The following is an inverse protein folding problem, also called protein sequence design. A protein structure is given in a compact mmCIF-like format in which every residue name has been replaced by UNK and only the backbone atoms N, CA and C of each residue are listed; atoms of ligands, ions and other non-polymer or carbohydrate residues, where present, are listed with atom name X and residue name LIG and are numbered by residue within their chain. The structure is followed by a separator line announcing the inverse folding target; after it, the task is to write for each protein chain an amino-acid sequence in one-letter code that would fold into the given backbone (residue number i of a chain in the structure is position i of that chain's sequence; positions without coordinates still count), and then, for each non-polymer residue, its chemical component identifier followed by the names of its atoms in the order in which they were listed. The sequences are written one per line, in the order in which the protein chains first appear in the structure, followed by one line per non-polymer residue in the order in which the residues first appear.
data_IF_129090945769
#
_entry.id   IF_129090945769
#
_cell.length_a   1.000
_cell.length_b   1.000
_cell.length_c   1.000
_cell.angle_alpha   90.00
_cell.angle_beta   90.00
_cell.angle_gamma   90.00
#
_symmetry.space_group_name_H-M   'P 1'
#
loop_
_entity.id
_entity.type
_entity.pdbx_description
1 polymer ?
#
# COMPACT_ATOMS: atom_id res chain seq x y z
N UNK A 1 9.77 24.70 -25.03
CA UNK A 1 9.53 24.76 -23.71
C UNK A 1 9.90 23.23 -22.58
N UNK A 2 10.81 23.74 -22.49
CA UNK A 2 10.65 22.25 -21.35
C UNK A 2 9.78 22.14 -20.27
N UNK A 3 9.08 21.07 -20.06
CA UNK A 3 7.62 21.22 -19.60
C UNK A 3 8.34 20.86 -17.46
N UNK A 4 7.87 21.96 -16.82
CA UNK A 4 8.75 21.59 -15.86
C UNK A 4 8.13 20.42 -15.21
N UNK A 5 8.93 19.21 -14.64
CA UNK A 5 8.38 17.80 -14.25
C UNK A 5 8.96 18.53 -12.69
N UNK A 6 7.60 17.82 -11.37
CA UNK A 6 8.49 18.06 -10.20
C UNK A 6 9.16 17.15 -10.09
N UNK A 7 10.13 16.68 -9.03
CA UNK A 7 10.56 16.46 -8.27
C UNK A 7 10.73 15.18 -7.67
N UNK A 8 10.72 14.04 -7.48
CA UNK A 8 9.78 12.72 -6.51
C UNK A 8 9.42 13.44 -5.12
N UNK A 9 10.53 14.65 -4.87
CA UNK A 9 10.28 14.80 -3.22
C UNK A 9 9.63 15.57 -3.43
N UNK A 10 8.84 16.91 -4.18
CA UNK A 10 7.80 17.76 -4.67
C UNK A 10 6.56 17.13 -4.71
N UNK A 11 6.69 16.07 -5.50
CA UNK A 11 5.11 14.97 -4.84
C UNK A 11 4.95 14.25 -4.10
N UNK A 12 6.17 13.96 -3.66
CA UNK A 12 5.50 13.01 -1.85
C UNK A 12 5.45 14.28 -0.87
N UNK A 13 5.95 15.51 -1.01
CA UNK A 13 5.89 15.97 -0.19
C UNK A 13 4.24 16.90 0.12
N UNK A 14 4.09 17.08 -1.26
CA UNK A 14 2.23 17.66 -1.47
C UNK A 14 1.55 16.39 -1.20
N UNK A 15 1.72 15.47 -1.53
CA UNK A 15 0.73 13.88 -0.80
C UNK A 15 0.93 13.94 0.29
N UNK A 16 2.28 14.33 1.11
CA UNK A 16 1.84 14.25 2.40
C UNK A 16 1.37 15.23 3.32
N UNK A 17 1.42 16.43 2.74
CA UNK A 17 0.66 17.38 2.81
C UNK A 17 -1.15 17.65 2.98
N UNK A 18 -1.45 16.91 1.49
CA UNK A 18 -2.80 16.42 1.17
C UNK A 18 -3.37 15.81 2.75
N UNK A 19 -2.70 14.17 2.87
CA UNK A 19 -2.90 13.52 3.72
C UNK A 19 -2.75 13.88 5.24
N UNK A 20 -1.85 14.80 5.46
CA UNK A 20 -1.92 15.30 7.06
C UNK A 20 -2.99 16.54 7.00
N UNK A 21 -3.28 17.37 5.87
CA UNK A 21 -4.13 18.05 6.04
C UNK A 21 -5.71 17.73 6.53
N UNK A 22 -6.36 16.83 5.60
CA UNK A 22 -7.35 15.84 5.56
C UNK A 22 -7.49 14.88 7.25
N UNK A 23 -6.42 14.75 7.56
CA UNK A 23 -6.34 13.51 8.52
C UNK A 23 -4.93 13.51 9.67
N UNK A 24 -5.22 14.75 9.88
CA UNK A 24 -3.80 15.28 10.98
C UNK A 24 -4.38 14.93 12.48
N UNK A 25 -4.96 13.83 12.21
CA UNK A 25 -5.11 13.28 14.03
C UNK A 25 -5.84 12.21 13.95
N UNK A 26 -5.27 11.37 15.08
CA UNK A 26 -6.37 10.22 14.73
C UNK A 26 -5.02 9.56 14.41
N UNK A 27 -5.70 7.73 14.10
CA UNK A 27 -4.20 6.41 13.80
C UNK A 27 -5.03 6.93 12.07
N UNK A 28 -4.74 6.96 10.86
CA UNK A 28 -4.79 7.12 9.69
C UNK A 28 -3.98 5.94 8.90
N UNK A 29 -4.80 5.72 8.27
CA UNK A 29 -4.22 4.16 7.20
C UNK A 29 -4.14 4.71 5.63
N UNK A 30 -2.69 4.67 5.34
CA UNK A 30 -2.95 4.68 3.73
C UNK A 30 -2.43 3.86 3.07
N UNK A 31 -3.03 3.52 2.05
CA UNK A 31 -3.14 2.74 1.24
C UNK A 31 -1.78 2.90 -0.06
N UNK A 32 -0.99 2.27 -0.75
CA UNK A 32 0.03 2.11 -1.84
C UNK A 32 -0.26 0.88 -2.50
N UNK A 33 -1.36 1.01 -3.61
CA UNK A 33 -1.32 0.13 -4.64
C UNK A 33 -0.66 0.52 -5.82
N UNK A 34 -0.12 -0.71 -6.32
CA UNK A 34 0.30 -0.49 -7.52
C UNK A 34 0.53 -2.03 -8.08
N UNK A 35 0.79 -2.13 -9.47
CA UNK A 35 0.89 -3.63 -10.25
C UNK A 35 2.00 -3.92 -10.40
N UNK A 36 2.83 -3.34 -9.57
CA UNK A 36 4.26 -3.72 -8.94
C UNK A 36 4.78 -3.45 -7.65
N UNK A 37 5.01 -4.42 -6.82
CA UNK A 37 5.70 -4.69 -5.72
C UNK A 37 6.74 -3.18 -5.37
N UNK A 38 8.03 -4.05 -6.12
CA UNK A 38 9.32 -2.74 -5.77
C UNK A 38 8.96 -1.01 -6.49
N UNK A 39 8.12 -0.78 -6.88
CA UNK A 39 7.68 0.52 -7.03
C UNK A 39 6.78 0.88 -6.03
N UNK A 40 5.98 0.14 -5.54
CA UNK A 40 5.00 0.26 -4.43
C UNK A 40 5.94 0.44 -3.17
N UNK A 41 6.63 -0.03 -2.58
CA UNK A 41 7.44 0.19 -1.58
C UNK A 41 8.26 1.06 -1.34
N UNK A 42 9.38 1.60 -2.47
CA UNK A 42 9.79 2.20 -2.75
C UNK A 42 8.58 3.41 -2.91
N UNK A 43 8.34 3.22 -3.03
CA UNK A 43 7.30 4.92 -3.10
C UNK A 43 6.59 5.02 -1.90
N UNK A 44 6.33 4.39 -1.16
CA UNK A 44 5.42 3.87 -0.08
C UNK A 44 6.55 4.24 1.00
N UNK A 45 8.00 3.82 0.97
CA UNK A 45 9.17 4.50 2.15
C UNK A 45 9.15 5.72 1.72
N UNK A 46 9.08 6.32 0.66
CA UNK A 46 9.46 8.17 0.78
C UNK A 46 8.29 8.84 1.03
N UNK A 47 7.24 7.97 0.67
CA UNK A 47 6.12 8.85 1.35
C UNK A 47 6.18 8.74 2.75
N UNK A 48 6.72 8.05 3.63
CA UNK A 48 6.57 7.85 5.26
C UNK A 48 7.46 8.54 5.65
N UNK A 49 8.89 8.84 4.84
CA UNK A 49 9.97 9.99 5.12
C UNK A 49 9.62 11.13 4.75
N UNK A 50 8.98 11.36 3.67
CA UNK A 50 8.19 12.87 3.46
C UNK A 50 6.89 13.58 4.57
N UNK A 51 6.60 12.18 5.34
CA UNK A 51 5.40 12.37 6.80
C UNK A 51 6.02 12.43 7.67
N UNK A 52 7.23 11.77 7.95
CA UNK A 52 8.52 12.10 9.11
C UNK A 52 9.20 13.20 9.33
N UNK A 53 9.72 14.06 7.63
CA UNK A 53 9.80 14.98 7.79
C UNK A 53 9.00 16.23 8.25
N UNK A 54 7.89 15.98 8.56
CA UNK A 54 6.76 16.99 8.87
C UNK A 54 6.65 16.71 10.31
N UNK A 55 7.30 16.05 11.16
CA UNK A 55 6.73 15.81 12.42
C UNK A 55 5.88 14.88 13.10
N UNK A 56 5.47 13.95 11.67
CA UNK A 56 4.44 12.90 12.45
C UNK A 56 4.93 11.24 12.42
N UNK A 57 4.75 10.41 13.21
CA UNK A 57 5.06 9.38 13.76
C UNK A 57 4.44 8.54 12.14
N UNK A 58 5.33 7.70 11.63
CA UNK A 58 4.61 6.64 10.24
C UNK A 58 5.42 5.66 10.12
N UNK A 59 4.23 4.18 9.93
CA UNK A 59 4.45 2.75 10.34
C UNK A 59 4.42 2.72 8.43
N UNK A 60 5.24 1.53 8.72
CA UNK A 60 5.58 0.84 6.76
C UNK A 60 5.23 -0.91 7.35
N UNK A 61 4.40 -1.05 6.07
CA UNK A 61 4.51 -2.87 6.56
C UNK A 61 4.02 -2.75 4.75
N UNK A 62 4.03 -3.92 4.32
CA UNK A 62 4.17 -4.26 2.85
C UNK A 62 2.98 -5.87 2.69
N UNK A 63 2.04 -6.17 2.12
CA UNK A 63 1.39 -6.77 1.99
C UNK A 63 2.55 -8.09 1.96
N UNK A 64 3.41 -8.30 1.06
CA UNK A 64 4.18 -9.19 1.14
C UNK A 64 4.40 -9.95 2.37
N UNK A 65 4.76 -9.25 3.39
CA UNK A 65 5.02 -9.83 4.95
C UNK A 65 3.02 -10.56 5.41
N UNK A 66 2.66 -10.38 4.66
CA UNK A 66 1.11 -11.29 4.62
C UNK A 66 1.00 -12.12 3.88
N UNK A 67 1.95 -12.62 3.14
CA UNK A 67 1.73 -13.66 2.34
C UNK A 67 1.64 -14.99 3.03
N UNK A 68 0.69 -16.00 2.01
CA UNK A 68 -0.06 -17.20 2.38
C UNK A 68 1.35 -18.27 2.33
N UNK A 69 1.36 -19.16 2.84
CA UNK A 69 2.11 -20.72 2.38
C UNK A 69 2.62 -21.06 0.52
N UNK A 70 3.52 -21.35 0.44
CA UNK A 70 4.25 -21.10 -0.85
C UNK A 70 2.78 -22.17 -1.58
N UNK A 71 2.51 -23.64 -0.75
CA UNK A 71 1.47 -24.43 -0.66
C UNK A 71 0.09 -23.68 -1.11
N UNK A 72 0.18 -22.92 -0.20
CA UNK A 72 -1.56 -22.60 -0.19
C UNK A 72 -1.70 -21.53 -1.51
N UNK A 73 -0.42 -20.62 -1.81
CA UNK A 73 -0.29 -19.55 -3.18
C UNK A 73 -0.46 -20.27 -4.43
N UNK A 74 0.29 -21.33 -4.48
CA UNK A 74 0.45 -22.29 -5.44
C UNK A 74 -0.37 -23.55 -5.69
N UNK A 75 -1.30 -23.80 -5.10
CA UNK A 75 -2.96 -24.80 -5.00
C UNK A 75 -3.21 -24.93 -6.14
N UNK A 76 -3.46 -23.56 -7.07
CA UNK A 76 -4.02 -23.71 -8.28
C UNK A 76 -2.88 -23.74 -9.72
N UNK A 77 -1.63 -24.25 -9.30
CA UNK A 77 -0.75 -23.94 -10.57
C UNK A 77 0.18 -22.69 -10.34
N UNK A 78 1.18 -22.92 -9.95
CA UNK A 78 2.44 -21.55 -9.91
C UNK A 78 2.41 -20.37 -10.47
N UNK A 79 1.64 -20.39 -12.00
CA UNK A 79 1.50 -19.49 -12.81
C UNK A 79 0.10 -19.24 -13.11
N UNK A 80 -0.88 -19.73 -12.00
CA UNK A 80 -2.07 -19.10 -12.15
C UNK A 80 -2.26 -17.61 -11.94
N UNK A 81 -2.75 -16.84 -12.77
CA UNK A 81 -3.47 -15.82 -12.36
C UNK A 81 -4.08 -15.68 -11.17
N UNK A 82 -5.15 -16.44 -11.73
CA UNK A 82 -6.25 -17.03 -10.13
C UNK A 82 -5.42 -16.85 -8.70
N UNK A 83 -4.98 -17.81 -8.89
CA UNK A 83 -3.54 -18.16 -7.51
C UNK A 83 -3.23 -17.02 -6.96
N UNK A 84 -2.35 -16.33 -8.09
CA UNK A 84 -1.76 -15.59 -7.91
C UNK A 84 -2.43 -14.21 -7.45
N UNK A 85 -3.64 -13.46 -7.69
CA UNK A 85 -4.76 -12.59 -7.26
C UNK A 85 -5.81 -13.01 -6.02
N UNK A 86 -5.96 -14.16 -5.87
CA UNK A 86 -6.76 -14.50 -4.84
C UNK A 86 -6.00 -15.28 -3.69
N UNK A 87 -5.08 -16.10 -4.11
CA UNK A 87 -4.64 -16.85 -2.88
C UNK A 87 -2.90 -16.41 -2.42
N UNK A 88 -2.79 -15.24 -3.13
CA UNK A 88 -1.44 -14.99 -2.57
C UNK A 88 -0.85 -14.38 -1.29
N UNK A 89 -2.42 -13.78 -0.78
CA UNK A 89 -2.15 -13.14 0.42
C UNK A 89 -3.28 -13.07 1.88
N UNK A 90 -2.81 -13.11 3.07
CA UNK A 90 -3.43 -13.49 4.44
C UNK A 90 -3.94 -12.13 4.51
N UNK A 91 -5.08 -11.78 3.99
CA UNK A 91 -5.65 -10.52 4.28
C UNK A 91 -6.79 -10.61 5.84
N UNK A 92 -6.92 -11.53 6.50
CA UNK A 92 -7.62 -12.42 7.36
C UNK A 92 -6.05 -11.77 8.57
N UNK A 93 -5.04 -12.16 8.27
CA UNK A 93 -3.94 -11.89 9.22
C UNK A 93 -3.61 -10.54 9.45
N UNK A 94 -3.54 -9.93 8.48
CA UNK A 94 -3.17 -8.57 7.87
C UNK A 94 -4.45 -7.84 8.69
N UNK A 95 -5.63 -7.77 8.70
CA UNK A 95 -6.43 -6.95 9.11
C UNK A 95 -6.36 -6.80 10.87
N UNK A 96 -6.61 -8.36 11.18
CA UNK A 96 -6.57 -9.05 12.91
C UNK A 96 -5.14 -8.25 13.53
N UNK A 97 -4.31 -8.54 12.98
CA UNK A 97 -2.55 -8.22 13.45
C UNK A 97 -2.30 -7.02 13.31
N UNK A 98 -2.49 -6.04 12.00
CA UNK A 98 -2.12 -4.91 12.03
C UNK A 98 -3.31 -3.69 12.05
N UNK A 99 -4.14 -3.99 11.09
CA UNK A 99 -4.79 -3.09 10.82
C UNK A 99 -6.02 -2.57 11.70
N UNK A 100 -6.48 -3.55 12.22
CA UNK A 100 -7.50 -3.08 13.81
C UNK A 100 -6.90 -2.74 14.84
N UNK A 101 -5.48 -3.45 15.47
CA UNK A 101 -5.40 -3.12 16.28
C UNK A 101 -4.45 -1.44 16.29
N UNK A 102 -3.86 -0.91 14.78
CA UNK A 102 -3.49 0.15 15.31
C UNK A 102 -5.04 1.12 14.72
N UNK A 103 -5.68 0.94 14.14
CA UNK A 103 -7.18 1.89 14.34
C UNK A 103 -7.28 2.10 16.16
N UNK A 104 -7.17 0.87 16.69
CA UNK A 104 -7.61 1.17 18.44
C UNK A 104 -7.00 1.93 18.65
N UNK A 105 -5.40 2.12 17.92
CA UNK A 105 -4.63 3.26 18.95
C UNK A 105 -4.54 2.70 20.30
N UNK A 106 -3.98 3.60 20.92
CA UNK A 106 -3.87 3.73 22.83
C UNK A 106 -3.01 2.52 22.80
N UNK A 107 -2.86 1.86 24.20
CA UNK A 107 -1.69 0.78 24.16
C UNK A 107 -1.94 -0.28 23.45
N UNK A 108 -2.94 -0.13 22.21
CA UNK A 108 -2.81 -2.04 21.41
C UNK A 108 -1.79 -2.15 20.31
N UNK A 109 -1.31 -3.00 20.89
CA UNK A 109 0.05 -3.37 19.76
C UNK A 109 -0.20 -4.10 18.63
N UNK A 110 0.15 -3.83 17.59
CA UNK A 110 0.25 -4.33 16.32
C UNK A 110 2.14 -4.70 15.99
N UNK A 111 1.40 -5.58 14.43
CA UNK A 111 2.96 -6.28 13.88
C UNK A 111 2.80 -5.52 12.70
N UNK A 112 3.93 -5.06 11.79
CA UNK A 112 4.04 -5.03 10.57
C UNK A 112 4.34 -5.84 9.63
N UNK A 113 4.66 -6.89 10.27
CA UNK A 113 4.90 -8.69 9.35
C UNK A 113 4.21 -9.67 10.40
N UNK A 114 4.07 -10.68 8.93
CA UNK A 114 3.36 -12.02 10.16
C UNK A 114 4.67 -13.07 9.12
N UNK A 115 4.80 -13.32 7.99
CA UNK A 115 5.36 -13.86 7.30
C UNK A 115 6.77 -13.59 6.13
N UNK A 116 7.57 -14.72 6.68
CA UNK A 116 8.58 -14.20 5.28
C UNK A 116 8.92 -15.11 4.63
N UNK A 117 8.23 -14.15 3.12
CA UNK A 117 8.26 -14.94 1.66
C UNK A 117 9.28 -15.89 1.07
N UNK A 118 10.46 -15.38 1.43
CA UNK A 118 11.76 -15.58 0.92
C UNK A 118 11.89 -17.33 1.70
N UNK A 119 11.93 -17.04 2.82
CA UNK A 119 12.16 -18.57 3.79
C UNK A 119 10.97 -19.36 4.04
N UNK A 120 9.42 -19.19 3.70
CA UNK A 120 8.23 -19.81 3.45
C UNK A 120 7.84 -19.56 4.62
N UNK A 121 7.95 -19.34 5.38
CA UNK A 121 8.06 -19.44 7.15
C UNK A 121 7.02 -18.21 7.73
N UNK A 122 6.60 -18.38 8.59
CA UNK A 122 5.76 -17.54 10.19
C UNK A 122 6.84 -16.63 10.25
N UNK A 123 6.68 -15.69 10.65
CA UNK A 123 7.76 -14.78 11.52
C UNK A 123 6.90 -14.35 12.79
N UNK A 124 7.89 -14.51 13.84
CA UNK A 124 7.23 -13.61 15.21
C UNK A 124 8.07 -12.41 15.67
N UNK A 125 7.45 -11.29 15.40
CA UNK A 125 7.26 -10.06 15.52
C UNK A 125 7.12 -9.51 17.19
N UNK A 126 8.45 -8.89 17.40
CA UNK A 126 7.53 -7.71 18.99
C UNK A 126 6.60 -6.92 18.09
N UNK A 127 5.42 -6.86 18.99
CA UNK A 127 4.61 -6.07 19.05
C UNK A 127 4.62 -4.42 19.09
N UNK A 128 4.40 -3.30 18.77
CA UNK A 128 4.50 -2.28 18.69
C UNK A 128 3.07 -1.61 19.00
N UNK A 129 3.65 -0.15 19.31
CA UNK A 129 2.47 0.74 19.88
C UNK A 129 2.67 2.03 19.15
N UNK A 130 1.94 2.89 18.39
CA UNK A 130 1.70 3.90 18.33
C UNK A 130 1.18 5.24 18.62
N UNK A 131 2.20 6.52 18.51
CA UNK A 131 0.89 7.69 19.39
C UNK A 131 -0.29 8.10 18.30
N UNK A 132 -1.25 8.79 19.45
CA UNK A 132 -2.77 9.15 18.87
C UNK A 132 -2.95 9.97 17.19
N UNK A 133 -1.63 10.48 16.58
CA UNK A 133 -1.53 10.92 15.31
C UNK A 133 -1.01 9.98 14.39
N UNK A 134 -0.60 8.98 14.84
CA UNK A 134 0.33 7.96 13.39
C UNK A 134 -0.45 7.98 12.55
N UNK A 135 0.47 7.80 11.39
CA UNK A 135 0.10 7.01 10.06
C UNK A 135 0.99 6.08 9.46
N UNK A 136 -0.34 4.76 9.52
CA UNK A 136 0.42 3.72 8.65
C UNK A 136 0.53 4.06 7.15
N UNK A 137 1.31 3.32 6.52
CA UNK A 137 1.49 3.48 5.44
C UNK A 137 1.23 1.66 4.74
N UNK A 138 0.40 0.98 4.54
CA UNK A 138 0.76 -0.31 3.45
C UNK A 138 0.67 -0.24 2.34
N UNK A 139 1.79 -0.98 1.52
CA UNK A 139 2.16 -1.09 0.65
C UNK A 139 1.91 -2.24 -0.45
N UNK A 140 1.73 -2.48 -1.61
CA UNK A 140 1.54 -3.72 -2.24
C UNK A 140 0.45 -3.87 -3.87
N UNK A 141 0.16 -4.88 -4.31
CA UNK A 141 -0.60 -5.09 -5.28
C UNK A 141 -1.87 -5.55 -3.99
N UNK A 142 -3.50 -5.24 -5.10
CA UNK A 142 -4.54 -5.33 -4.72
C UNK A 142 -5.13 -4.66 -3.44
N UNK A 143 -4.43 -3.80 -3.22
CA UNK A 143 -5.03 -2.80 -1.53
C UNK A 143 -6.60 -2.58 -2.25
N UNK A 144 -6.95 -1.87 -2.90
CA UNK A 144 -8.37 -1.24 -3.38
C UNK A 144 -9.39 -1.95 -3.73
N UNK A 145 -8.91 -3.56 -3.37
CA UNK A 145 -9.96 -4.40 -3.27
C UNK A 145 -11.06 -4.26 -2.11
N UNK A 146 -12.31 -4.46 -2.72
CA UNK A 146 -13.59 -4.58 -1.93
C UNK A 146 -13.65 -4.38 -0.48
N UNK A 147 -12.72 -5.94 -0.02
CA UNK A 147 -12.89 -6.13 1.55
C UNK A 147 -11.71 -5.28 2.45
N UNK A 148 -11.32 -4.66 1.31
CA UNK A 148 -10.14 -3.88 2.15
C UNK A 148 -10.61 -2.38 2.40
N UNK A 149 -11.76 -1.54 1.32
CA UNK A 149 -11.72 -0.06 0.80
C UNK A 149 -12.06 0.48 2.07
N UNK A 150 -12.94 -0.42 3.21
CA UNK A 150 -13.65 0.38 4.57
C UNK A 150 -12.08 0.86 5.71
N UNK A 151 -11.16 0.25 5.32
CA UNK A 151 -10.30 0.46 6.33
C UNK A 151 -9.28 1.54 5.91
N UNK A 152 -8.96 2.01 4.53
CA UNK A 152 -8.11 3.50 3.86
C UNK A 152 -8.98 4.40 4.39
N UNK A 153 -8.08 5.75 5.00
CA UNK A 153 -8.74 6.63 4.75
C UNK A 153 -7.91 7.43 3.76
N UNK A 154 -7.00 7.29 2.91
CA UNK A 154 -6.60 7.52 1.99
C UNK A 154 -5.91 6.25 1.08
N UNK A 155 -6.55 6.26 -0.02
CA UNK A 155 -5.36 5.41 -1.01
C UNK A 155 -5.02 6.58 -2.08
N UNK A 156 -3.61 5.63 -2.42
CA UNK A 156 -3.09 5.91 -3.42
C UNK A 156 -2.45 4.93 -5.05
N UNK A 157 -3.32 5.04 -5.83
CA UNK A 157 -2.87 4.31 -6.88
C UNK A 157 -2.01 4.51 -7.77
N UNK A 158 -0.54 3.78 -7.81
CA UNK A 158 0.13 3.99 -8.84
C UNK A 158 0.36 3.27 -10.25
N UNK A 159 0.15 4.24 -11.40
CA UNK A 159 0.51 3.90 -12.76
C UNK A 159 2.00 3.47 -12.75
N UNK A 160 2.80 2.26 -12.63
CA UNK A 160 3.76 2.02 -13.37
C UNK A 160 4.20 2.01 -14.57
N UNK A 161 5.03 2.02 -15.25
CA UNK A 161 5.70 1.66 -16.93
C UNK A 161 5.64 0.23 -16.81
N UNK A 162 5.72 -0.45 -15.72
CA UNK A 162 5.96 -2.17 -15.90
C UNK A 162 4.73 -3.05 -17.01
N UNK A 163 4.92 -3.82 -17.42
CA UNK A 163 3.61 -4.40 -17.94
C UNK A 163 2.90 -5.02 -17.04
N UNK A 164 1.67 -5.14 -17.17
CA UNK A 164 0.66 -6.05 -16.03
C UNK A 164 0.99 -7.36 -16.10
N UNK A 165 0.52 -8.09 -14.72
CA UNK A 165 0.80 -9.31 -14.53
C UNK A 165 -0.69 -9.53 -15.02
N UNK A 166 -0.68 -11.40 -15.35
CA UNK A 166 -1.85 -11.76 -15.85
C UNK A 166 -3.11 -11.78 -14.41
N UNK A 167 -2.58 -11.87 -13.47
CA UNK A 167 -3.07 -11.40 -12.27
C UNK A 167 -4.11 -9.99 -11.90
N UNK A 168 -2.91 -9.03 -12.03
CA UNK A 168 -2.94 -7.27 -12.33
C UNK A 168 -4.20 -7.19 -13.48
N UNK A 169 -3.85 -7.82 -14.83
CA UNK A 169 -5.11 -7.30 -15.31
C UNK A 169 -6.43 -8.07 -14.64
N UNK A 170 -6.45 -9.17 -14.01
CA UNK A 170 -8.03 -9.66 -13.66
C UNK A 170 -8.49 -8.93 -12.77
N UNK A 171 -7.60 -8.63 -11.80
CA UNK A 171 -7.85 -7.51 -10.48
C UNK A 171 -8.19 -5.91 -11.21
N UNK A 172 -7.53 -5.68 -12.20
CA UNK A 172 -7.96 -4.38 -12.81
C UNK A 172 -9.56 -4.70 -13.33
N UNK A 173 -9.58 -5.50 -14.44
CA UNK A 173 -10.80 -5.67 -15.13
C UNK A 173 -12.18 -6.03 -13.66
N UNK A 174 -11.85 -6.74 -13.01
CA UNK A 174 -13.00 -6.89 -11.54
C UNK A 174 -13.15 -5.67 -10.45
N UNK A 175 -12.21 -4.91 -10.60
CA UNK A 175 -12.23 -4.16 -9.39
C UNK A 175 -12.08 -2.43 -9.90
N UNK A 176 -11.10 -2.36 -10.84
CA UNK A 176 -11.16 -0.98 -11.98
C UNK A 176 -10.36 -0.15 -10.28
N UNK A 177 -9.30 -0.64 -9.81
CA UNK A 177 -8.67 -0.16 -8.61
C UNK A 177 -8.41 1.48 -8.47
N UNK A 178 -7.65 1.94 -10.08
CA UNK A 178 -7.67 3.10 -10.28
C UNK A 178 -8.36 3.83 -10.37
N UNK A 179 -10.02 3.57 -10.48
CA UNK A 179 -11.10 4.78 -9.86
C UNK A 179 -11.47 4.59 -8.75
N UNK A 180 -11.09 3.81 -7.85
CA UNK A 180 -11.36 3.43 -6.70
C UNK A 180 -10.45 4.44 -5.39
N UNK A 181 -8.96 4.85 -6.28
CA UNK A 181 -7.81 5.39 -5.44
C UNK A 181 -8.59 6.95 -5.42
N UNK A 182 -8.16 7.49 -3.73
CA UNK A 182 -8.27 8.68 -3.45
C UNK A 182 -7.47 9.56 -4.68
N UNK A 183 -6.18 9.51 -4.60
CA UNK A 183 -4.70 9.87 -5.35
C UNK A 183 -4.56 8.81 -6.74
N UNK A 184 -4.40 9.66 -7.68
CA UNK A 184 -3.62 8.55 -8.59
C UNK A 184 -2.67 9.29 -8.99
N UNK A 185 -1.16 8.14 -9.21
CA UNK A 185 0.01 8.65 -9.20
C UNK A 185 0.60 7.81 -10.67
N UNK A 186 0.66 8.58 -11.64
CA UNK A 186 1.66 8.39 -12.98
C UNK A 186 3.51 8.17 -12.21
N UNK A 187 3.71 7.31 -12.19
CA UNK A 187 4.83 6.54 -11.76
C UNK A 187 6.20 5.77 -12.69
N UNK A 188 5.52 6.18 -13.87
CA UNK A 188 6.09 5.41 -14.63
C UNK A 188 7.44 6.08 -14.99
N UNK A 189 8.06 7.59 -14.57
CA UNK A 189 9.33 7.53 -14.22
C UNK A 189 9.32 8.25 -12.75
N UNK A 190 10.03 7.22 -11.81
CA UNK A 190 10.18 7.15 -10.61
C UNK A 190 10.83 8.27 -9.88
N UNK A 191 11.94 8.77 -10.48
CA UNK A 191 12.73 10.22 -10.29
C UNK A 191 11.68 11.32 -10.53
N UNK A 192 10.31 11.36 -11.48
CA UNK A 192 9.85 12.44 -11.61
C UNK A 192 7.99 11.87 -11.39
N UNK A 193 7.63 11.37 -10.37
CA UNK A 193 6.04 10.97 -10.35
C UNK A 193 5.22 12.18 -10.58
N UNK A 194 3.81 11.65 -11.22
CA UNK A 194 2.99 13.07 -11.35
C UNK A 194 1.97 12.69 -10.49
N UNK A 195 1.23 13.47 -9.93
CA UNK A 195 -0.49 13.23 -9.74
C UNK A 195 -1.02 13.50 -11.16
N UNK A 196 -1.82 12.22 -11.04
CA UNK A 196 -3.03 12.15 -12.34
C UNK A 196 -4.12 12.17 -11.66
N UNK A 197 -5.09 13.09 -12.68
CA UNK A 197 -6.43 13.13 -12.43
C UNK A 197 -7.12 12.34 -12.95
N UNK A 198 -7.93 11.27 -12.92
CA UNK A 198 -8.87 10.28 -13.74
C UNK A 198 -9.54 11.38 -14.82
N UNK A 199 -9.89 10.88 -15.80
CA UNK A 199 -10.24 11.83 -17.21
C UNK A 199 -11.74 11.16 -16.59
N UNK A 200 -12.78 11.79 -15.80
CA UNK A 200 -14.22 11.48 -15.67
C UNK A 200 -14.21 12.19 -16.65
N UNK A 201 -14.81 11.52 -17.79
CA UNK A 201 -15.97 12.42 -19.04
C UNK A 201 -17.19 12.05 -18.50
#
# INVERSE_FOLDING_TARGET
MARWAPLRTDTLSALAEEILHNYGRGHVIVAVDAPGQADATTFADDLADAIRAKSHAAFRASLIDFSRPRAEREARGADSAEGAYRDAFDYPTLTRALIEPFRRGGSASFVTASFDVARDTPVENEGQTAPDDAILIVDGPFLNRAELAGFWNYSVWLDAAGERTAAEALYAHEVAPRTKATAIVDNSDPEHPRRSFADSC
#
